data_IF_452465856214
#
_entry.id   IF_452465856214
#
_cell.length_a   1.000
_cell.length_b   1.000
_cell.length_c   1.000
_cell.angle_alpha   90.00
_cell.angle_beta   90.00
_cell.angle_gamma   90.00
#
_symmetry.space_group_name_H-M   'P 1'
#
loop_
_entity.id
_entity.type
_entity.pdbx_description
1 polymer ?
#
# COMPACT_ATOMS: atom_id res chain seq x y z
N UNK A 1 17.82 -18.54 32.99
CA UNK A 1 18.57 -18.40 31.58
C UNK A 1 18.46 -17.28 31.17
N UNK A 2 19.02 -16.31 30.98
CA UNK A 2 18.22 -14.98 30.26
C UNK A 2 18.82 -15.13 28.63
N UNK A 3 17.76 -15.23 28.33
CA UNK A 3 17.55 -15.12 27.00
C UNK A 3 17.99 -13.63 26.58
N UNK A 4 18.80 -13.35 25.21
CA UNK A 4 19.11 -12.41 24.74
C UNK A 4 18.51 -11.77 23.99
N UNK A 5 18.55 -10.29 23.55
CA UNK A 5 17.96 -10.39 22.08
C UNK A 5 17.93 -10.69 20.60
N UNK A 6 16.65 -11.20 20.27
CA UNK A 6 16.45 -12.09 19.06
C UNK A 6 17.45 -11.20 18.38
N UNK A 7 17.76 -11.66 16.94
CA UNK A 7 18.69 -10.95 15.51
C UNK A 7 17.04 -10.12 15.31
N UNK A 8 17.50 -8.82 14.99
CA UNK A 8 16.52 -7.25 14.64
C UNK A 8 17.11 -6.23 14.93
N UNK A 9 16.22 -5.21 13.80
CA UNK A 9 16.43 -3.98 14.07
C UNK A 9 16.69 -3.04 15.48
N UNK A 10 17.71 -2.84 16.11
CA UNK A 10 17.44 -1.78 17.38
C UNK A 10 18.02 -0.55 17.26
N UNK A 11 17.55 0.21 17.78
CA UNK A 11 17.93 2.32 17.96
C UNK A 11 19.50 1.53 18.44
N UNK A 12 20.44 2.12 18.00
CA UNK A 12 21.67 2.05 18.06
C UNK A 12 22.36 3.35 19.07
N UNK A 13 20.88 4.23 19.57
CA UNK A 13 21.00 5.26 20.63
C UNK A 13 21.39 6.79 19.70
N UNK A 14 22.03 6.45 18.45
CA UNK A 14 22.71 7.81 17.58
C UNK A 14 21.01 8.30 16.65
N UNK A 15 20.22 7.88 16.49
CA UNK A 15 18.84 8.15 15.82
C UNK A 15 19.08 7.50 14.63
N UNK A 16 19.69 6.15 14.51
CA UNK A 16 19.82 5.14 13.68
C UNK A 16 19.31 3.88 14.11
N UNK A 17 18.76 2.89 13.04
CA UNK A 17 18.90 1.56 13.32
C UNK A 17 19.59 0.18 12.98
N UNK A 18 20.46 0.03 13.92
CA UNK A 18 21.52 -1.10 14.00
C UNK A 18 21.27 -1.98 13.34
N UNK A 19 21.46 -3.14 12.73
CA UNK A 19 21.21 -4.70 13.03
C UNK A 19 21.65 -5.58 14.04
N UNK A 20 21.24 -6.42 15.04
CA UNK A 20 21.59 -6.71 15.77
C UNK A 20 21.38 -8.59 15.10
N UNK A 21 22.71 -9.25 14.96
CA UNK A 21 22.36 -10.80 14.29
C UNK A 21 22.22 -11.69 15.54
N UNK A 22 22.36 -11.09 16.73
CA UNK A 22 21.65 -12.33 18.13
C UNK A 22 22.81 -12.24 18.86
N UNK A 23 23.87 -12.24 18.33
CA UNK A 23 25.01 -12.11 19.19
C UNK A 23 26.26 -10.85 19.47
N UNK A 24 26.30 -9.58 18.59
CA UNK A 24 26.30 -8.90 17.89
C UNK A 24 26.14 -7.80 17.05
N UNK A 25 26.46 -6.21 16.93
CA UNK A 25 26.00 -5.44 16.39
C UNK A 25 26.49 -5.64 15.12
N UNK A 26 25.99 -5.92 13.84
CA UNK A 26 27.04 -5.67 12.45
C UNK A 26 27.01 -4.28 11.93
N UNK A 27 27.89 -3.72 10.78
CA UNK A 27 27.54 -2.50 10.51
C UNK A 27 26.41 -1.92 9.74
N UNK A 28 25.67 -3.14 9.27
CA UNK A 28 24.41 -2.33 8.99
C UNK A 28 23.86 -1.41 9.64
N UNK A 29 23.43 0.00 8.96
CA UNK A 29 22.57 0.55 10.17
C UNK A 29 21.04 1.20 9.14
N UNK A 30 20.26 1.43 9.46
CA UNK A 30 19.38 2.37 8.64
C UNK A 30 19.60 3.78 9.52
N UNK A 31 19.77 4.71 8.71
CA UNK A 31 19.45 5.88 8.98
C UNK A 31 17.96 6.23 9.09
N UNK A 32 17.36 6.92 9.86
CA UNK A 32 16.21 7.12 10.63
C UNK A 32 15.66 8.78 9.96
N UNK A 33 16.83 9.69 9.96
CA UNK A 33 17.04 11.14 10.24
C UNK A 33 17.48 11.42 8.87
N UNK A 34 17.16 10.75 7.60
CA UNK A 34 17.30 11.55 6.51
C UNK A 34 15.47 11.02 5.86
N UNK A 35 15.23 11.91 5.21
CA UNK A 35 13.74 12.31 3.98
C UNK A 35 14.22 10.71 3.41
N UNK A 36 14.76 10.14 3.25
CA UNK A 36 15.00 9.18 2.48
C UNK A 36 15.70 7.57 3.07
N UNK A 37 15.27 6.58 3.08
CA UNK A 37 15.42 5.63 4.34
C UNK A 37 16.35 5.10 2.99
N UNK A 38 17.82 5.24 3.03
CA UNK A 38 19.24 5.02 2.49
C UNK A 38 19.67 3.79 3.20
N UNK A 39 19.70 2.95 2.52
CA UNK A 39 20.31 1.52 3.05
C UNK A 39 21.47 1.34 2.43
N UNK A 40 22.75 1.53 3.30
CA UNK A 40 23.93 1.70 3.05
C UNK A 40 24.59 0.05 3.57
N UNK A 41 24.58 -0.27 2.41
CA UNK A 41 25.78 -1.76 2.57
C UNK A 41 26.96 -1.46 1.80
N UNK A 42 27.93 -1.68 2.60
CA UNK A 42 29.02 -1.92 2.36
C UNK A 42 29.89 -3.30 2.53
N UNK A 43 30.42 -3.76 1.63
CA UNK A 43 30.77 -5.09 1.89
C UNK A 43 30.13 -6.59 2.58
N UNK A 44 29.58 -7.34 1.51
CA UNK A 44 29.30 -8.72 2.12
C UNK A 44 29.62 -9.64 2.71
N UNK A 45 28.99 -9.86 3.91
CA UNK A 45 29.11 -10.67 4.40
C UNK A 45 28.23 -12.15 4.10
N UNK A 46 28.56 -13.05 4.26
CA UNK A 46 28.09 -14.45 4.04
C UNK A 46 27.39 -15.02 5.23
N UNK A 47 26.29 -14.64 5.39
CA UNK A 47 25.36 -15.36 6.91
C UNK A 47 23.92 -15.93 6.14
N UNK A 48 23.63 -17.45 7.30
CA UNK A 48 22.80 -17.67 6.33
C UNK A 48 21.36 -16.96 5.53
N UNK A 49 21.02 -17.65 4.26
CA UNK A 49 19.78 -17.91 3.67
C UNK A 49 18.46 -17.46 4.58
N UNK A 50 18.08 -16.09 4.59
CA UNK A 50 16.75 -15.73 5.52
C UNK A 50 15.77 -16.95 5.11
N UNK A 51 15.30 -17.81 6.40
CA UNK A 51 14.59 -18.88 6.27
C UNK A 51 13.01 -18.34 5.55
N UNK A 52 12.36 -19.58 5.03
CA UNK A 52 10.91 -18.85 4.23
C UNK A 52 10.00 -18.64 5.19
N UNK A 53 9.79 -17.56 4.88
CA UNK A 53 8.72 -16.83 5.63
C UNK A 53 8.04 -15.47 5.75
N UNK A 54 7.35 -14.78 6.45
CA UNK A 54 6.67 -14.02 5.86
C UNK A 54 7.26 -12.62 6.54
N UNK A 55 7.85 -11.68 5.72
CA UNK A 55 8.35 -10.49 6.06
C UNK A 55 7.80 -9.41 5.79
N UNK A 56 8.19 -8.27 6.08
CA UNK A 56 6.87 -6.25 6.00
C UNK A 56 7.76 -6.09 4.40
N UNK A 57 6.90 -6.06 3.70
CA UNK A 57 7.83 -5.36 1.88
C UNK A 57 8.02 -3.82 2.07
N UNK A 58 7.36 -3.28 3.45
CA UNK A 58 8.12 -1.60 3.31
C UNK A 58 6.98 -0.82 3.25
N UNK A 59 5.63 -1.83 2.21
CA UNK A 59 4.28 -0.85 1.97
C UNK A 59 2.98 -1.42 2.86
N UNK A 60 3.58 -1.24 4.06
CA UNK A 60 2.12 -2.00 5.22
C UNK A 60 1.85 -3.09 4.54
N UNK A 61 2.14 -4.52 3.83
CA UNK A 61 2.22 -5.50 3.50
C UNK A 61 3.23 -6.61 4.07
N UNK A 62 2.80 -7.77 3.89
CA UNK A 62 4.02 -8.84 4.49
C UNK A 62 4.15 -9.74 3.26
N UNK A 63 5.06 -9.95 2.38
CA UNK A 63 5.58 -10.73 1.60
C UNK A 63 6.16 -11.49 1.93
N UNK A 64 5.67 -13.05 1.11
CA UNK A 64 6.48 -14.48 1.43
C UNK A 64 7.88 -14.29 0.50
N UNK A 65 8.85 -14.94 1.50
CA UNK A 65 10.01 -14.81 0.90
C UNK A 65 10.25 -16.99 1.11
N UNK A 66 10.61 -17.76 -0.21
CA UNK A 66 10.48 -19.02 -0.23
C UNK A 66 12.01 -19.20 0.67
N UNK A 67 12.81 -18.97 0.79
CA UNK A 67 14.23 -19.27 1.38
C UNK A 67 15.09 -18.97 0.06
N UNK A 68 14.94 -18.56 -0.73
CA UNK A 68 15.54 -17.86 -1.86
C UNK A 68 15.07 -16.35 -2.96
N UNK A 69 14.34 -16.29 -3.05
CA UNK A 69 13.21 -15.34 -3.64
C UNK A 69 11.87 -14.90 -2.89
N UNK A 70 11.48 -13.50 -3.32
CA UNK A 70 10.08 -13.35 -2.86
C UNK A 70 9.12 -13.55 -3.92
N UNK A 71 8.19 -14.36 -3.31
CA UNK A 71 6.73 -14.74 -4.41
C UNK A 71 5.94 -14.29 -4.56
N UNK A 72 4.84 -14.34 -5.34
CA UNK A 72 3.54 -12.98 -5.43
C UNK A 72 2.39 -13.21 -4.29
N UNK A 73 2.88 -14.19 -3.28
CA UNK A 73 2.09 -14.36 -1.67
C UNK A 73 2.52 -12.83 -1.24
N UNK A 74 1.23 -12.53 -0.49
CA UNK A 74 1.31 -11.15 0.30
C UNK A 74 0.21 -11.40 1.46
N UNK A 75 0.04 -11.16 2.34
CA UNK A 75 -1.06 -11.19 3.41
C UNK A 75 -0.82 -9.49 4.18
N UNK A 76 -1.96 -9.09 4.56
CA UNK A 76 -2.10 -7.92 5.63
C UNK A 76 -1.94 -7.89 7.01
N UNK A 77 -2.05 -6.92 8.06
CA UNK A 77 -1.77 -6.99 9.04
C UNK A 77 -3.10 -7.65 10.14
N UNK A 78 -4.31 -8.03 9.75
CA UNK A 78 -5.13 -8.40 9.84
C UNK A 78 -6.04 -7.49 11.02
N UNK A 79 -6.28 -6.11 10.49
CA UNK A 79 -7.26 -5.27 10.67
C UNK A 79 -7.94 -4.97 9.77
N UNK A 80 -7.91 -5.63 8.35
CA UNK A 80 -8.21 -4.83 7.16
C UNK A 80 -10.25 -5.33 7.04
N UNK A 81 -9.69 -3.78 6.22
CA UNK A 81 -11.41 -3.70 5.74
C UNK A 81 -11.18 -3.29 3.92
N UNK A 82 -11.97 -4.40 3.46
CA UNK A 82 -11.86 -4.36 1.98
C UNK A 82 -13.39 -3.81 1.06
N UNK A 83 -12.98 -3.46 0.03
CA UNK A 83 -13.81 -3.19 -0.94
C UNK A 83 -13.92 -3.04 -2.38
N UNK A 84 -14.25 -3.80 -2.98
CA UNK A 84 -13.95 -3.32 -5.00
C UNK A 84 -12.40 -4.06 -4.63
N UNK A 85 -11.99 -4.71 -4.03
CA UNK A 85 -10.59 -5.08 -3.98
C UNK A 85 -9.11 -3.36 -3.40
N UNK A 86 -9.85 -2.71 -3.34
CA UNK A 86 -9.51 -1.57 -2.60
C UNK A 86 -9.05 -1.97 -1.05
N UNK A 87 -7.74 -2.30 -0.40
CA UNK A 87 -7.92 -2.56 1.19
C UNK A 87 -7.06 -1.49 2.09
N UNK A 88 -7.41 -0.91 3.25
CA UNK A 88 -7.06 -0.18 4.33
C UNK A 88 -6.63 -1.42 5.06
N UNK A 89 -5.31 -0.40 5.53
CA UNK A 89 -4.72 -1.54 6.57
C UNK A 89 -3.52 -0.69 7.47
N UNK A 90 -4.56 -0.03 8.72
CA UNK A 90 -4.16 0.67 9.59
C UNK A 90 -3.47 2.32 8.55
N UNK A 91 -2.07 2.55 8.73
CA UNK A 91 -2.03 3.81 7.83
C UNK A 91 -1.99 4.03 6.42
N UNK A 92 -1.85 2.56 6.00
CA UNK A 92 -1.94 2.28 4.12
C UNK A 92 -3.27 1.83 3.28
N UNK A 93 -3.31 2.27 2.17
CA UNK A 93 -4.15 1.75 1.42
C UNK A 93 -3.94 1.42 0.00
N UNK A 94 -4.30 0.25 -0.40
CA UNK A 94 -3.90 -0.92 -1.16
C UNK A 94 -5.00 -0.79 -2.25
N UNK A 95 -4.40 -1.08 -3.84
CA UNK A 95 -4.70 -1.84 -4.71
C UNK A 95 -4.19 -2.09 -6.14
N UNK A 96 -4.67 -3.17 -5.94
CA UNK A 96 -3.82 -4.39 -7.07
C UNK A 96 -1.94 -4.24 -6.43
N UNK A 97 -1.01 -4.10 -7.24
CA UNK A 97 0.20 -3.73 -6.81
C UNK A 97 0.04 -2.18 -5.96
N UNK A 98 -0.40 -1.24 -6.50
CA UNK A 98 0.10 -0.14 -5.75
C UNK A 98 -0.46 0.17 -4.35
N UNK A 99 0.24 0.49 -3.54
CA UNK A 99 -0.03 0.63 -2.01
C UNK A 99 0.38 2.63 -1.87
N UNK A 100 -0.18 3.03 -0.85
CA UNK A 100 -0.09 4.46 -0.53
C UNK A 100 -0.54 4.82 0.91
N UNK A 101 0.50 5.75 1.72
CA UNK A 101 -0.30 6.22 2.97
C UNK A 101 -1.87 6.35 2.49
N UNK A 102 -2.66 6.09 3.92
CA UNK A 102 -3.84 6.43 3.78
C UNK A 102 -4.56 8.27 4.17
N UNK A 103 -2.84 8.44 4.43
CA UNK A 103 -3.46 9.72 5.12
C UNK A 103 -3.32 10.69 3.59
N UNK A 104 -4.41 12.15 3.73
CA UNK A 104 -4.74 12.44 2.76
C UNK A 104 -5.62 11.76 1.70
N UNK A 105 -5.35 10.69 1.91
CA UNK A 105 -6.72 10.01 0.65
C UNK A 105 -8.09 10.65 0.79
N UNK A 106 -8.46 10.72 -0.65
CA UNK A 106 -10.43 11.00 -0.22
C UNK A 106 -11.06 9.68 -1.77
N UNK A 107 -12.30 9.52 -1.04
CA UNK A 107 -12.65 8.34 -1.51
C UNK A 107 -14.48 8.85 -1.59
N UNK A 108 -15.16 8.68 -3.08
CA UNK A 108 -16.35 8.57 -3.43
C UNK A 108 -16.56 7.70 -4.11
N UNK A 109 -18.09 7.14 -3.74
CA UNK A 109 -18.77 6.07 -5.05
C UNK A 109 -19.56 6.79 -5.38
N UNK A 110 -19.81 6.23 -7.11
CA UNK A 110 -20.29 6.86 -7.98
C UNK A 110 -20.74 6.15 -9.10
N UNK A 111 -21.70 6.28 -9.85
CA UNK A 111 -22.31 5.09 -11.18
C UNK A 111 -21.11 5.84 -12.56
N UNK A 112 -21.02 4.62 -12.93
CA UNK A 112 -20.29 5.23 -14.48
C UNK A 112 -20.85 6.38 -15.33
N UNK A 113 -22.19 6.10 -15.41
CA UNK A 113 -22.63 7.04 -16.19
C UNK A 113 -22.47 8.82 -14.88
N UNK A 114 -22.23 9.21 -14.03
CA UNK A 114 -21.91 10.40 -13.34
C UNK A 114 -20.73 10.55 -13.99
N UNK A 115 -20.01 9.12 -13.69
CA UNK A 115 -18.22 9.93 -14.12
C UNK A 115 -18.09 10.11 -15.42
N UNK A 116 -18.72 9.41 -16.49
CA UNK A 116 -18.74 9.96 -17.65
C UNK A 116 -19.04 11.06 -18.01
N UNK A 117 -20.52 11.63 -17.42
CA UNK A 117 -21.16 13.00 -17.52
C UNK A 117 -20.27 14.15 -16.58
N UNK A 118 -19.10 14.09 -15.81
CA UNK A 118 -18.19 14.47 -15.01
C UNK A 118 -17.27 15.13 -15.33
N UNK A 119 -16.66 13.84 -16.79
CA UNK A 119 -15.42 13.78 -16.71
C UNK A 119 -14.07 13.71 -16.15
N UNK A 120 -14.86 13.11 -15.36
CA UNK A 120 -13.68 12.85 -13.64
C UNK A 120 -12.22 12.23 -14.30
N UNK A 121 -12.36 11.35 -15.12
CA UNK A 121 -11.52 10.37 -15.52
C UNK A 121 -10.52 10.76 -16.92
N UNK A 122 -10.87 11.12 -17.38
CA UNK A 122 -9.65 12.19 -18.73
C UNK A 122 -8.88 12.79 -18.37
N UNK A 123 -9.05 13.55 -17.80
CA UNK A 123 -7.75 13.90 -17.05
C UNK A 123 -6.54 13.52 -16.40
N UNK A 124 -6.95 12.14 -15.11
CA UNK A 124 -6.38 11.49 -14.93
C UNK A 124 -5.64 10.43 -16.10
N UNK A 125 -6.34 9.66 -16.35
CA UNK A 125 -5.88 8.87 -17.65
C UNK A 125 -4.62 9.98 -18.95
N UNK A 126 -5.16 10.67 -19.36
CA UNK A 126 -4.22 11.63 -20.07
C UNK A 126 -2.67 11.68 -19.03
N UNK A 127 -2.65 12.54 -17.66
CA UNK A 127 -1.80 12.61 -17.08
C UNK A 127 -0.82 11.06 -16.27
N UNK A 128 -1.34 9.85 -16.98
CA UNK A 128 -1.03 8.84 -16.47
C UNK A 128 -0.97 8.10 -14.87
N UNK A 129 -1.92 8.82 -14.20
CA UNK A 129 -2.46 8.86 -12.56
C UNK A 129 -3.60 8.32 -12.41
N UNK A 130 -3.79 7.21 -13.12
CA UNK A 130 -5.43 6.92 -13.08
C UNK A 130 -4.97 5.44 -13.47
N UNK A 131 -5.69 4.78 -11.93
CA UNK A 131 -4.91 2.99 -12.35
C UNK A 131 -6.59 2.15 -11.63
N UNK A 132 -6.22 1.27 -12.31
CA UNK A 132 -7.21 0.17 -11.84
C UNK A 132 -6.38 -1.15 -11.22
N UNK A 133 -7.89 -2.36 -11.10
CA UNK A 133 -7.54 -3.50 -10.41
C UNK A 133 -6.01 -4.17 -11.45
N UNK A 134 -6.02 -3.94 -12.51
CA UNK A 134 -4.86 -4.81 -13.46
C UNK A 134 -3.93 -3.75 -13.92
N UNK A 135 -3.56 -2.43 -12.52
CA UNK A 135 -2.38 -0.85 -13.25
C UNK A 135 -3.15 -0.17 -14.57
N UNK A 136 -2.54 0.45 -14.69
CA UNK A 136 -2.93 2.24 -15.67
C UNK A 136 -3.75 1.96 -16.18
N UNK A 137 -5.00 2.40 -16.68
CA UNK A 137 -6.23 2.78 -17.16
C UNK A 137 -5.52 4.16 -17.97
N UNK A 138 -5.36 3.94 -19.24
CA UNK A 138 -4.85 4.41 -20.37
C UNK A 138 -5.47 5.78 -21.00
N UNK A 139 -6.01 6.85 -21.75
CA UNK A 139 -6.96 7.23 -22.42
C UNK A 139 -7.59 6.44 -23.41
N UNK A 140 -6.74 5.02 -23.67
CA UNK A 140 -7.19 4.33 -25.05
C UNK A 140 -7.95 3.11 -24.33
N UNK A 141 -7.59 3.18 -22.95
CA UNK A 141 -8.80 2.00 -21.79
C UNK A 141 -9.77 2.38 -21.72
N UNK A 142 -9.75 3.64 -21.02
CA UNK A 142 -11.01 4.40 -20.32
C UNK A 142 -12.21 3.92 -21.11
N UNK A 143 -12.43 3.95 -22.27
CA UNK A 143 -14.06 3.57 -22.56
C UNK A 143 -14.09 1.87 -22.10
N UNK A 144 -12.98 0.94 -22.29
CA UNK A 144 -13.56 -0.03 -22.26
C UNK A 144 -13.47 -0.53 -20.41
N UNK A 145 -13.16 0.36 -19.75
CA UNK A 145 -13.13 0.46 -17.93
C UNK A 145 -13.99 0.81 -17.27
N UNK A 146 -15.18 1.19 -18.30
CA UNK A 146 -15.87 2.35 -17.36
C UNK A 146 -17.22 1.85 -17.96
N UNK A 147 -18.25 1.20 -17.25
CA UNK A 147 -20.02 1.22 -18.48
C UNK A 147 -21.05 2.31 -17.37
N UNK A 148 -21.64 2.68 -18.08
CA UNK A 148 -22.87 3.72 -17.39
C UNK A 148 -23.28 2.56 -16.36
N UNK A 149 -23.48 1.41 -16.53
CA UNK A 149 -24.85 1.26 -15.72
C UNK A 149 -23.85 0.38 -14.39
N UNK A 150 -22.55 0.95 -14.32
CA UNK A 150 -21.74 -0.03 -13.26
C UNK A 150 -21.97 0.97 -12.38
N UNK A 151 -21.44 0.60 -10.96
CA UNK A 151 -20.97 1.39 -9.67
C UNK A 151 -19.66 1.28 -9.24
N UNK A 152 -18.21 2.40 -9.06
CA UNK A 152 -17.49 2.32 -8.96
C UNK A 152 -16.88 2.83 -7.90
N UNK A 153 -16.30 2.90 -6.95
CA UNK A 153 -15.49 3.67 -6.00
C UNK A 153 -14.11 4.39 -6.29
N UNK A 154 -14.29 5.59 -6.49
CA UNK A 154 -13.01 6.51 -6.72
C UNK A 154 -12.02 6.85 -5.17
N UNK A 155 -10.61 6.76 -5.62
CA UNK A 155 -10.02 6.74 -4.65
C UNK A 155 -8.57 7.84 -5.50
N UNK A 156 -8.66 8.81 -4.74
CA UNK A 156 -7.59 10.21 -5.01
C UNK A 156 -6.76 10.09 -3.74
N UNK A 157 -5.53 9.72 -3.78
CA UNK A 157 -4.27 9.22 -3.10
C UNK A 157 -3.02 9.17 -3.69
N UNK A 158 -2.22 10.35 -3.06
CA UNK A 158 -0.73 10.80 -3.68
C UNK A 158 -0.46 10.67 -4.81
N UNK A 159 -1.82 12.03 -5.36
CA UNK A 159 -1.50 12.62 -6.74
C UNK A 159 -2.15 11.07 -7.96
N UNK A 160 -2.63 9.94 -7.30
CA UNK A 160 -3.07 9.07 -8.37
C UNK A 160 -4.69 9.13 -7.94
N UNK A 161 -5.34 8.50 -8.67
CA UNK A 161 -6.95 8.26 -8.77
C UNK A 161 -7.15 6.74 -8.88
N UNK A 162 -7.03 5.76 -8.58
CA UNK A 162 -7.68 4.61 -8.13
C UNK A 162 -9.47 4.57 -8.99
N UNK A 163 -9.46 3.50 -9.42
CA UNK A 163 -10.56 3.48 -10.17
C UNK A 163 -11.26 2.08 -9.83
N UNK A 164 -12.00 1.66 -9.19
CA UNK A 164 -12.43 0.10 -8.15
C UNK A 164 -13.94 0.00 -8.69
N UNK A 165 -14.04 -1.25 -9.62
CA UNK A 165 -15.46 -1.86 -10.28
C UNK A 165 -16.34 -2.42 -9.04
N UNK A 166 -17.19 -1.47 -8.24
CA UNK A 166 -17.89 -2.20 -7.16
C UNK A 166 -18.91 -3.40 -7.64
N UNK A 167 -19.17 -3.83 -6.54
CA UNK A 167 -19.75 -5.19 -6.89
C UNK A 167 -21.23 -5.16 -7.10
N UNK A 168 -22.40 -5.44 -8.04
CA UNK A 168 -23.60 -5.15 -8.35
C UNK A 168 -24.58 -5.27 -7.14
N UNK A 169 -25.59 -4.19 -6.60
CA UNK A 169 -26.36 -4.67 -5.45
C UNK A 169 -25.56 -4.16 -4.14
N UNK A 170 -24.03 -3.50 -4.05
CA UNK A 170 -23.63 -3.34 -3.06
C UNK A 170 -23.19 -1.89 -3.17
N UNK A 171 -24.21 -0.78 -3.80
CA UNK A 171 -24.41 0.58 -3.68
C UNK A 171 -23.99 1.08 -2.28
N UNK A 172 -24.64 0.66 -1.09
CA UNK A 172 -24.81 1.47 0.22
C UNK A 172 -23.73 1.32 0.57
N UNK A 173 -23.06 -0.65 0.89
CA UNK A 173 -21.81 -0.81 1.45
C UNK A 173 -20.39 0.47 0.65
N UNK A 174 -20.79 0.38 -0.45
CA UNK A 174 -19.40 1.32 -1.48
C UNK A 174 -19.57 2.08 -1.04
N UNK A 175 -20.99 3.74 -0.67
CA UNK A 175 -20.59 4.91 -0.49
C UNK A 175 -20.44 4.63 1.58
N UNK A 176 -20.63 3.69 2.32
CA UNK A 176 -20.30 3.42 3.57
C UNK A 176 -18.27 3.15 3.64
N UNK A 177 -18.19 2.70 2.72
CA UNK A 177 -16.79 2.10 2.90
C UNK A 177 -15.97 3.53 1.83
N UNK A 178 -16.22 4.05 1.60
CA UNK A 178 -15.89 5.34 0.92
C UNK A 178 -15.65 6.64 1.89
N UNK A 179 -16.66 6.83 3.08
CA UNK A 179 -17.06 7.48 3.85
C UNK A 179 -16.32 7.30 4.64
N UNK A 180 -16.02 5.98 5.35
CA UNK A 180 -15.12 5.53 6.18
C UNK A 180 -13.46 5.48 5.68
N UNK A 181 -13.12 5.15 4.28
CA UNK A 181 -11.78 5.44 4.11
C UNK A 181 -11.47 7.09 4.29
N UNK A 182 -12.50 8.16 3.91
CA UNK A 182 -12.30 9.77 4.18
C UNK A 182 -12.17 9.63 6.24
N UNK A 183 -12.79 8.89 6.50
CA UNK A 183 -12.60 9.15 7.89
C UNK A 183 -11.02 9.02 8.72
N UNK A 184 -10.76 7.92 8.36
CA UNK A 184 -9.53 7.03 8.41
C UNK A 184 -8.30 7.98 8.08
N UNK A 185 -8.50 8.57 6.44
CA UNK A 185 -7.31 9.54 5.87
C UNK A 185 -7.28 10.24 6.98
N UNK A 186 -8.33 11.61 7.65
CA UNK A 186 -8.30 12.27 8.21
C UNK A 186 -7.67 12.38 9.47
N UNK A 187 -7.91 11.04 10.09
CA UNK A 187 -7.35 10.51 11.36
C UNK A 187 -5.90 10.42 11.17
N UNK A 188 -5.49 10.38 9.91
CA UNK A 188 -3.60 9.78 10.20
C UNK A 188 -3.55 11.05 9.38
N UNK A 189 -3.80 11.91 8.90
CA UNK A 189 -3.48 13.36 8.59
C UNK A 189 -2.99 14.01 9.55
N UNK A 190 -3.58 13.96 10.75
CA UNK A 190 -3.47 14.82 11.99
C UNK A 190 -2.51 14.27 13.46
N UNK A 191 -1.52 12.79 13.00
CA UNK A 191 -1.15 11.99 14.02
C UNK A 191 0.50 11.75 13.18
#
# INVERSE_FOLDING_TARGET
MATGPEAGWYDDGSGKQRWWDGTRWSEHYVDLGEREIALHAGATPAGAPASAGWYDDGRGRRRWWDGARWTAASRFSGSEESFAGIVVDGRWIHFGAESQPVAGASASYESGAELVRRGRLSGPANARVLHGPSGLITPRLLPRSVHSAGSYLLVEVAGQVWLAAGPPGYDAAGRQFATWINTVSQHYLYR
#
